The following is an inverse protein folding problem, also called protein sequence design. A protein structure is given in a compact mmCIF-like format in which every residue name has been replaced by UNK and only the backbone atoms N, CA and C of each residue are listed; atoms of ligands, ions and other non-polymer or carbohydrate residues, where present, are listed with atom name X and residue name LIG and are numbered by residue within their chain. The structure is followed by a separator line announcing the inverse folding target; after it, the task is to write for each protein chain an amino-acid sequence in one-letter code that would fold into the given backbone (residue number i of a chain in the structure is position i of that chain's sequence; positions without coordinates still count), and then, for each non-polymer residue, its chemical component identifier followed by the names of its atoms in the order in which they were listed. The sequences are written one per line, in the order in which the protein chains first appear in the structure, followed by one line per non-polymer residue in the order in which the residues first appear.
data_IF_844836373908
#
_entry.id   IF_844836373908
#
_cell.length_a   1.000
_cell.length_b   1.000
_cell.length_c   1.000
_cell.angle_alpha   90.00
_cell.angle_beta   90.00
_cell.angle_gamma   90.00
#
_symmetry.space_group_name_H-M   'P 1'
#
loop_
_entity.id
_entity.type
_entity.pdbx_description
1 polymer ?
#
# COMPACT_ATOMS: atom_id res chain seq x y z
N UNK A 1 1.78 10.06 2.05
CA UNK A 1 3.08 10.10 2.62
C UNK A 1 4.03 9.17 2.09
N UNK A 2 5.36 9.95 1.82
CA UNK A 2 6.33 8.96 0.89
C UNK A 2 6.88 7.75 1.81
N UNK A 3 6.84 6.83 0.85
CA UNK A 3 7.66 5.56 1.64
C UNK A 3 8.72 5.45 2.17
N UNK A 4 9.87 6.48 2.45
CA UNK A 4 11.16 6.47 3.01
C UNK A 4 10.72 7.52 4.35
N UNK A 5 9.59 7.88 4.74
CA UNK A 5 9.21 9.23 5.58
C UNK A 5 7.90 8.17 6.52
N UNK A 6 7.69 6.89 6.09
CA UNK A 6 6.83 6.29 7.08
C UNK A 6 7.25 5.99 8.39
N UNK A 7 6.50 6.31 9.09
CA UNK A 7 6.67 6.11 10.75
C UNK A 7 5.66 4.46 11.38
N UNK A 8 5.83 4.36 12.34
CA UNK A 8 4.73 3.49 12.77
C UNK A 8 3.59 3.85 12.98
N UNK A 9 3.53 5.55 13.36
CA UNK A 9 2.03 6.51 13.66
C UNK A 9 1.02 6.49 12.03
N UNK A 10 2.24 6.22 10.95
CA UNK A 10 1.60 6.00 9.48
C UNK A 10 1.23 4.08 9.50
N UNK A 11 1.38 3.63 10.13
CA UNK A 11 0.92 2.12 9.84
C UNK A 11 0.00 1.51 10.75
N UNK A 12 -1.46 1.13 10.72
CA UNK A 12 -2.38 0.51 10.90
C UNK A 12 -1.64 -0.95 11.50
N UNK A 13 -1.44 -0.72 13.00
CA UNK A 13 -1.35 -2.24 13.83
C UNK A 13 -2.28 -3.35 14.23
N UNK A 14 -2.56 -4.03 13.67
CA UNK A 14 -4.01 -5.32 13.53
C UNK A 14 -3.48 -6.08 14.71
N UNK A 15 -4.39 -5.70 15.60
CA UNK A 15 -4.49 -6.34 17.26
C UNK A 15 -5.68 -7.14 17.01
N UNK A 16 -5.48 -8.86 16.75
CA UNK A 16 -6.93 -9.55 16.49
C UNK A 16 -7.78 -9.43 17.93
N UNK A 17 -6.74 -9.41 19.56
CA UNK A 17 -7.53 -9.40 20.45
C UNK A 17 -8.67 -8.11 20.63
N UNK A 18 -7.54 -7.02 20.58
CA UNK A 18 -8.04 -5.72 20.80
C UNK A 18 -9.24 -5.50 19.68
N UNK A 19 -9.33 -5.97 18.07
CA UNK A 19 -10.04 -5.92 17.52
C UNK A 19 -11.50 -6.52 17.67
N UNK A 20 -11.28 -7.83 17.66
CA UNK A 20 -12.06 -8.73 18.39
C UNK A 20 -13.08 -8.12 19.24
N UNK A 21 -12.63 -8.28 20.62
CA UNK A 21 -13.65 -7.36 21.84
C UNK A 21 -14.13 -5.87 21.52
N UNK A 22 -14.13 -5.30 20.23
CA UNK A 22 -14.48 -3.77 19.90
C UNK A 22 -15.60 -4.30 19.47
N UNK A 23 -14.94 -5.26 18.58
CA UNK A 23 -16.71 -5.59 17.54
C UNK A 23 -17.48 -6.52 18.22
N UNK A 24 -17.31 -7.52 19.56
CA UNK A 24 -18.10 -7.82 20.10
C UNK A 24 -18.72 -6.96 21.10
N UNK A 25 -18.16 -6.28 21.25
CA UNK A 25 -18.49 -4.89 21.93
C UNK A 25 -19.85 -4.44 21.28
N UNK A 26 -19.45 -3.57 20.47
CA UNK A 26 -19.93 -2.82 19.19
C UNK A 26 -20.92 -3.04 18.58
N UNK A 27 -21.22 -4.57 17.84
CA UNK A 27 -21.75 -5.21 16.74
C UNK A 27 -22.69 -6.25 16.92
N UNK A 28 -22.45 -6.98 18.18
CA UNK A 28 -23.32 -8.02 18.36
C UNK A 28 -24.74 -7.65 19.32
N UNK A 29 -25.46 -8.22 18.75
CA UNK A 29 -26.88 -8.22 18.24
C UNK A 29 -27.44 -9.47 19.02
N UNK A 30 -28.06 -9.87 20.30
CA UNK A 30 -28.62 -10.56 20.57
C UNK A 30 -29.81 -10.68 20.07
N UNK A 31 -30.80 -11.78 19.23
CA UNK A 31 -32.05 -11.40 18.93
C UNK A 31 -32.67 -12.36 20.20
N UNK A 32 -33.03 -11.74 20.91
CA UNK A 32 -34.03 -11.95 22.06
C UNK A 32 -35.15 -12.52 21.59
N UNK A 33 -35.90 -11.84 20.32
CA UNK A 33 -37.42 -11.77 20.28
C UNK A 33 -37.76 -13.25 19.63
N UNK A 34 -36.91 -13.76 18.76
CA UNK A 34 -37.14 -15.12 18.31
C UNK A 34 -36.93 -16.34 19.29
N UNK A 35 -37.09 -15.74 20.16
CA UNK A 35 -37.23 -17.60 20.97
C UNK A 35 -36.26 -18.61 21.45
N UNK A 36 -35.76 -18.94 20.50
CA UNK A 36 -34.73 -20.09 20.10
C UNK A 36 -33.04 -20.47 19.46
N UNK A 37 -33.34 -19.22 19.21
CA UNK A 37 -31.43 -19.59 18.34
C UNK A 37 -30.39 -19.13 19.70
N UNK A 38 -29.57 -19.96 19.54
CA UNK A 38 -28.16 -19.32 20.40
C UNK A 38 -26.98 -18.62 19.45
N UNK A 39 -28.12 -18.45 18.03
CA UNK A 39 -26.90 -17.86 16.27
C UNK A 39 -26.87 -16.27 17.39
N UNK A 40 -25.38 -15.88 17.26
CA UNK A 40 -24.61 -15.11 17.13
C UNK A 40 -24.72 -14.48 15.59
N UNK A 41 -25.47 -13.00 16.05
CA UNK A 41 -25.78 -12.26 14.48
C UNK A 41 -24.79 -11.20 15.03
N UNK A 42 -24.34 -11.01 14.33
CA UNK A 42 -23.40 -9.48 13.91
C UNK A 42 -24.28 -8.58 12.99
N UNK A 43 -24.02 -7.19 13.35
CA UNK A 43 -24.54 -6.20 12.55
C UNK A 43 -23.24 -5.70 11.76
N UNK A 44 -23.34 -6.67 10.15
CA UNK A 44 -22.37 -6.27 9.96
C UNK A 44 -21.66 -4.14 9.37
N UNK A 45 -23.23 -3.56 8.99
CA UNK A 45 -22.94 -1.99 8.84
C UNK A 45 -22.29 -1.05 10.21
N UNK A 46 -22.92 -1.97 10.99
CA UNK A 46 -21.83 -1.36 12.52
C UNK A 46 -20.35 -1.78 12.13
N UNK A 47 -20.05 -3.30 12.19
CA UNK A 47 -19.00 -3.76 11.65
C UNK A 47 -18.01 -2.60 10.92
N UNK A 48 -18.55 -2.10 9.43
CA UNK A 48 -18.21 -1.56 8.80
C UNK A 48 -17.96 -0.57 9.07
N UNK A 49 -18.33 0.31 9.58
CA UNK A 49 -18.03 1.83 10.40
C UNK A 49 -17.64 1.56 11.29
N UNK A 50 -16.77 0.83 11.93
CA UNK A 50 -16.11 0.75 13.06
C UNK A 50 -14.86 0.93 12.35
N UNK A 51 -14.73 -0.17 11.78
CA UNK A 51 -13.24 -0.85 11.11
C UNK A 51 -13.32 0.46 10.07
N UNK A 52 -14.09 1.04 9.18
CA UNK A 52 -13.93 2.20 8.64
C UNK A 52 -12.94 3.48 8.91
N UNK A 53 -14.15 3.63 10.69
CA UNK A 53 -13.40 5.21 11.11
C UNK A 53 -12.18 4.79 11.64
N UNK A 54 -11.59 3.24 12.02
CA UNK A 54 -10.44 3.03 12.52
C UNK A 54 -9.14 3.44 11.33
N UNK A 55 -9.29 2.86 10.13
CA UNK A 55 -8.87 2.99 8.54
C UNK A 55 -8.81 4.29 8.17
N UNK A 56 -9.63 5.42 8.19
CA UNK A 56 -9.84 6.65 7.43
C UNK A 56 -8.52 7.62 8.13
N UNK A 57 -8.33 7.56 9.29
CA UNK A 57 -7.28 8.61 9.85
C UNK A 57 -5.78 8.33 8.99
N UNK A 58 -5.56 7.09 8.67
CA UNK A 58 -4.18 6.68 8.37
C UNK A 58 -4.33 7.75 6.61
N UNK A 59 -3.20 7.95 6.49
CA UNK A 59 -2.58 8.34 5.10
C UNK A 59 -2.47 7.90 4.33
N UNK A 60 -2.81 8.52 3.12
CA UNK A 60 -2.24 7.74 1.95
C UNK A 60 -0.89 7.32 1.55
N UNK A 61 -0.65 6.44 1.28
CA UNK A 61 1.14 5.94 0.83
C UNK A 61 1.47 6.66 -0.62
N UNK A 62 2.62 7.20 -0.58
CA UNK A 62 2.55 8.00 -1.95
C UNK A 62 3.72 6.66 -2.10
N UNK A 63 3.71 5.84 -3.63
CA UNK A 63 4.61 5.18 -4.30
C UNK A 63 5.31 5.31 -5.61
N UNK A 64 4.95 7.01 -5.72
CA UNK A 64 5.14 7.29 -7.40
C UNK A 64 6.39 8.04 -7.51
N UNK A 65 7.04 8.22 -5.85
CA UNK A 65 8.90 8.69 -5.78
C UNK A 65 9.07 7.47 -4.76
N UNK A 66 9.54 6.16 -5.45
CA UNK A 66 10.36 5.75 -4.54
C UNK A 66 11.80 6.08 -5.05
N UNK A 67 12.39 6.77 -4.36
CA UNK A 67 13.87 7.08 -3.98
C UNK A 67 14.54 5.67 -4.11
N UNK A 68 14.89 5.24 -5.11
CA UNK A 68 16.27 3.90 -5.46
C UNK A 68 17.38 4.86 -4.92
N UNK A 69 17.91 3.84 -4.20
CA UNK A 69 19.27 4.67 -4.22
C UNK A 69 20.11 4.10 -5.16
N UNK A 70 20.49 5.36 -5.80
CA UNK A 70 21.32 5.11 -7.19
C UNK A 70 22.91 4.39 -6.73
N UNK A 71 22.58 2.73 -6.91
CA UNK A 71 23.49 1.94 -6.69
C UNK A 71 24.32 2.13 -8.54
N UNK A 72 25.15 2.67 -7.92
CA UNK A 72 26.20 2.90 -9.36
C UNK A 72 27.40 2.04 -9.16
N UNK A 73 27.45 0.90 -9.18
CA UNK A 73 28.38 -0.47 -9.44
C UNK A 73 28.59 -0.31 -11.11
N UNK A 74 29.72 -0.53 -11.67
CA UNK A 74 30.27 -0.49 -12.85
C UNK A 74 29.03 -1.34 -13.55
N UNK A 75 27.71 -1.28 -14.41
CA UNK A 75 27.41 -2.36 -15.41
C UNK A 75 28.25 -2.96 -16.49
N UNK A 76 29.20 -3.94 -15.31
CA UNK A 76 29.66 -4.67 -16.46
C UNK A 76 28.45 -5.87 -16.95
N UNK A 77 27.86 -5.56 -17.91
CA UNK A 77 27.57 -6.40 -18.44
C UNK A 77 26.45 -5.81 -19.43
N UNK A 78 25.87 -5.05 -19.13
CA UNK A 78 24.85 -4.63 -20.41
C UNK A 78 24.25 -3.04 -20.30
N UNK A 79 25.72 -2.31 -21.44
CA UNK A 79 25.54 -0.61 -22.21
C UNK A 79 24.28 -0.73 -22.83
N UNK A 80 23.43 -1.43 -22.89
CA UNK A 80 22.69 -1.57 -23.95
C UNK A 80 21.60 -0.49 -23.32
N UNK A 81 21.39 -0.26 -22.30
CA UNK A 81 20.43 0.69 -21.74
C UNK A 81 20.58 2.07 -21.40
N UNK A 82 21.58 2.16 -21.05
CA UNK A 82 22.35 3.78 -21.52
C UNK A 82 22.64 4.00 -23.20
N UNK A 83 22.99 3.07 -23.78
CA UNK A 83 23.12 3.67 -25.14
C UNK A 83 21.56 3.55 -25.64
N UNK A 84 20.85 3.39 -25.57
CA UNK A 84 19.46 3.24 -25.68
C UNK A 84 18.55 5.05 -24.96
N UNK A 85 19.17 4.67 -24.42
CA UNK A 85 18.68 6.24 -23.31
C UNK A 85 19.29 7.49 -23.95
N UNK A 86 20.50 7.36 -24.26
CA UNK A 86 21.50 8.56 -24.99
C UNK A 86 20.53 8.15 -26.73
N UNK A 87 20.15 7.44 -27.42
CA UNK A 87 19.43 7.38 -28.51
C UNK A 87 18.04 8.17 -28.35
N UNK A 88 17.28 7.92 -27.25
CA UNK A 88 16.04 8.16 -27.56
C UNK A 88 16.34 10.19 -26.82
N UNK A 89 16.95 10.02 -26.68
CA UNK A 89 17.52 11.79 -26.03
C UNK A 89 18.36 12.62 -27.24
N UNK A 90 19.15 12.21 -27.61
CA UNK A 90 19.95 12.12 -29.22
C UNK A 90 19.90 11.82 -30.50
N UNK A 91 19.41 12.68 -31.19
CA UNK A 91 19.00 12.26 -32.76
C UNK A 91 21.00 12.04 -33.06
N UNK A 92 21.09 10.49 -33.31
CA UNK A 92 21.77 9.97 -34.22
C UNK A 92 22.28 10.20 -35.45
N UNK A 93 22.97 10.61 -36.08
CA UNK A 93 23.84 11.22 -37.42
C UNK A 93 24.81 10.13 -37.85
N UNK A 94 24.39 9.41 -38.90
CA UNK A 94 25.59 8.54 -39.44
C UNK A 94 26.87 9.32 -39.35
N UNK A 95 28.13 8.86 -39.01
CA UNK A 95 29.31 9.46 -39.40
C UNK A 95 29.38 9.12 -41.47
N UNK A 96 30.00 10.53 -41.31
CA UNK A 96 30.57 10.32 -42.74
C UNK A 96 31.28 9.29 -42.86
N UNK A 97 31.28 8.52 -43.79
CA UNK A 97 32.22 7.81 -44.36
C UNK A 97 33.63 8.67 -45.11
N UNK A 98 34.44 8.98 -44.25
CA UNK A 98 35.83 9.25 -44.89
C UNK A 98 36.14 8.49 -45.30
N UNK A 99 36.12 8.42 -47.37
CA UNK A 99 36.77 8.15 -48.45
C UNK A 99 38.24 7.63 -48.40
#
# INVERSE_FOLDING_TARGET
VPVQSIRSEHLFEINAEEIGQQLVTNSFMINFEYGKSRDIIYDYDEIELVLGNKISHFPMIDTEKLQYLNYQFELCGENSSLITNVRTRIKQEPLEATE
#
